data_IF_683262178898
#
_entry.id   IF_683262178898
#
_cell.length_a   1.000
_cell.length_b   1.000
_cell.length_c   1.000
_cell.angle_alpha   90.00
_cell.angle_beta   90.00
_cell.angle_gamma   90.00
#
_symmetry.space_group_name_H-M   'P 1'
#
loop_
_entity.id
_entity.type
_entity.pdbx_description
1 polymer ?
#
# COMPACT_ATOMS: atom_id res chain seq x y z
N UNK A 1 15.05 5.12 5.73
CA UNK A 1 15.33 3.93 7.05
C UNK A 1 14.89 4.58 7.92
N UNK A 2 15.00 6.16 8.52
CA UNK A 2 14.62 6.56 9.86
C UNK A 2 12.74 6.34 9.58
N UNK A 3 12.07 6.26 8.84
CA UNK A 3 10.43 6.52 8.95
C UNK A 3 10.23 4.96 8.96
N UNK A 4 11.10 4.13 8.46
CA UNK A 4 10.60 2.78 8.40
C UNK A 4 11.40 1.68 9.54
N UNK A 5 12.32 2.20 10.29
CA UNK A 5 12.62 1.51 11.35
C UNK A 5 12.70 2.38 12.65
N UNK A 6 11.86 3.94 12.92
CA UNK A 6 12.36 4.53 14.11
C UNK A 6 13.48 4.53 14.69
N UNK A 7 14.82 4.80 13.61
CA UNK A 7 15.90 5.17 14.13
C UNK A 7 16.37 6.15 15.11
N UNK A 8 15.71 7.10 14.73
CA UNK A 8 15.69 8.81 15.80
C UNK A 8 14.56 8.68 16.26
N UNK A 9 13.70 7.28 16.65
CA UNK A 9 12.43 7.56 17.98
C UNK A 9 13.13 7.41 18.97
N UNK A 10 12.71 8.37 19.86
CA UNK A 10 13.36 7.97 21.89
C UNK A 10 14.28 8.98 22.03
N UNK A 11 15.15 8.35 21.93
CA UNK A 11 16.69 8.96 21.82
C UNK A 11 17.32 9.35 20.55
N UNK A 12 17.33 10.33 19.99
CA UNK A 12 17.73 11.14 18.67
C UNK A 12 18.85 11.66 18.82
N UNK A 13 19.35 12.23 20.04
CA UNK A 13 20.09 12.75 20.12
C UNK A 13 21.35 12.08 20.73
N UNK A 14 21.45 10.85 21.32
CA UNK A 14 22.12 9.69 21.22
C UNK A 14 22.39 8.84 19.78
N UNK A 15 21.64 8.91 19.05
CA UNK A 15 21.83 7.75 17.50
C UNK A 15 22.65 8.93 16.51
N UNK A 16 22.36 10.32 16.81
CA UNK A 16 22.83 11.28 16.61
C UNK A 16 24.35 11.58 16.47
N UNK A 17 24.58 11.69 17.95
CA UNK A 17 26.05 11.63 18.58
C UNK A 17 27.09 10.32 18.02
N UNK A 18 26.21 9.21 18.29
CA UNK A 18 26.99 7.98 17.58
C UNK A 18 27.22 8.13 15.72
N UNK A 19 26.15 8.52 15.05
CA UNK A 19 26.43 8.70 13.73
C UNK A 19 27.18 9.77 13.32
N UNK A 20 27.73 11.09 13.62
CA UNK A 20 28.56 11.85 13.77
C UNK A 20 29.62 11.33 14.43
N UNK A 21 29.80 10.71 15.16
CA UNK A 21 31.61 9.61 15.90
C UNK A 21 31.83 8.66 14.61
N UNK A 22 30.52 8.01 14.23
CA UNK A 22 31.21 7.03 12.64
C UNK A 22 31.33 7.47 11.49
N UNK A 23 30.86 8.87 11.60
CA UNK A 23 30.96 9.38 9.82
C UNK A 23 32.60 9.65 10.16
N UNK A 24 32.78 10.31 10.67
CA UNK A 24 33.91 11.42 11.33
C UNK A 24 35.15 10.32 11.33
N UNK A 25 34.57 9.05 11.76
CA UNK A 25 36.07 8.01 11.85
C UNK A 25 35.89 7.58 10.38
N UNK A 26 34.93 7.10 9.84
CA UNK A 26 34.64 5.67 8.86
C UNK A 26 34.67 6.50 7.43
N UNK A 27 34.23 7.86 7.21
CA UNK A 27 33.88 8.92 6.28
C UNK A 27 31.85 8.09 6.05
N UNK A 28 31.16 9.32 5.74
CA UNK A 28 29.85 9.51 5.24
C UNK A 28 29.22 8.12 4.50
N UNK A 29 30.37 7.99 3.19
CA UNK A 29 29.30 6.74 2.69
C UNK A 29 29.62 5.52 2.84
N UNK A 30 31.01 5.25 3.61
CA UNK A 30 31.45 3.56 3.83
C UNK A 30 30.31 3.01 5.48
N UNK A 31 30.25 4.29 6.46
CA UNK A 31 29.14 4.17 7.23
C UNK A 31 27.64 4.01 7.09
N UNK A 32 27.23 4.89 6.03
CA UNK A 32 25.76 4.60 5.63
C UNK A 32 25.58 3.38 5.60
N UNK A 33 26.28 3.06 4.12
CA UNK A 33 26.31 1.93 3.43
C UNK A 33 26.34 0.74 4.57
N UNK A 34 27.00 0.70 5.37
CA UNK A 34 27.01 -0.59 6.29
C UNK A 34 25.25 -0.42 7.61
N UNK A 35 25.35 0.59 7.85
CA UNK A 35 24.22 0.62 8.61
C UNK A 35 22.62 0.72 7.68
N UNK A 36 22.36 0.55 6.33
CA UNK A 36 21.88 0.52 5.18
C UNK A 36 21.71 -1.18 5.54
N UNK A 37 22.62 -1.85 4.93
CA UNK A 37 22.95 -3.53 5.21
C UNK A 37 22.17 -4.00 6.51
N UNK A 38 22.90 -3.49 7.28
CA UNK A 38 22.38 -3.97 8.67
C UNK A 38 20.99 -3.62 9.20
N UNK A 39 20.42 -2.28 8.80
CA UNK A 39 19.07 -2.15 9.36
C UNK A 39 18.00 -2.51 8.37
N UNK A 40 18.61 -2.47 7.39
CA UNK A 40 16.89 -2.76 5.99
C UNK A 40 17.47 -4.42 5.19
N UNK A 41 18.30 -5.13 5.79
CA UNK A 41 18.30 -6.79 5.15
C UNK A 41 17.22 -6.82 4.02
N UNK A 42 17.74 -7.92 2.79
CA UNK A 42 16.51 -8.55 2.15
C UNK A 42 15.63 -9.48 3.10
N UNK A 43 15.77 -9.71 4.17
CA UNK A 43 14.74 -10.29 5.34
C UNK A 43 13.79 -9.20 5.66
N UNK A 44 13.97 -7.94 6.26
CA UNK A 44 13.25 -6.77 6.67
C UNK A 44 12.05 -6.71 5.33
N UNK A 45 12.42 -6.25 4.15
CA UNK A 45 11.51 -6.34 2.88
C UNK A 45 10.48 -7.18 2.94
N UNK A 46 10.96 -8.90 3.23
CA UNK A 46 9.93 -9.90 3.22
C UNK A 46 9.45 -10.66 4.19
N UNK A 47 9.62 -10.16 5.32
CA UNK A 47 9.50 -10.48 7.17
C UNK A 47 9.39 -9.37 7.65
N UNK A 48 9.65 -8.66 8.12
CA UNK A 48 9.86 -7.78 9.47
C UNK A 48 8.84 -6.30 8.98
N UNK A 49 9.35 -5.84 7.78
CA UNK A 49 7.94 -5.05 7.28
C UNK A 49 6.71 -5.07 7.41
N UNK A 50 6.57 -6.41 6.45
CA UNK A 50 5.21 -6.70 6.57
C UNK A 50 4.21 -7.04 7.88
N UNK A 51 5.27 -7.41 8.57
CA UNK A 51 4.84 -7.88 10.13
C UNK A 51 4.26 -6.51 10.40
N UNK A 52 4.92 -5.33 10.67
CA UNK A 52 5.00 -3.86 11.22
C UNK A 52 3.98 -3.45 10.62
N UNK A 53 3.27 -3.55 9.41
CA UNK A 53 2.28 -3.06 8.81
C UNK A 53 0.91 -4.03 9.38
N UNK A 54 1.04 -4.70 10.05
CA UNK A 54 -0.54 -5.38 10.31
C UNK A 54 -0.87 -4.45 11.60
N UNK A 55 -1.59 -2.94 11.11
CA UNK A 55 -2.05 -2.26 12.34
C UNK A 55 -3.08 -1.77 11.28
N UNK A 56 -4.00 -1.04 12.08
CA UNK A 56 -5.29 -0.10 11.91
C UNK A 56 -4.71 1.16 11.44
N UNK A 57 -3.51 1.37 11.72
CA UNK A 57 -3.50 3.39 11.69
C UNK A 57 -3.05 3.74 10.40
N UNK A 58 -4.19 4.63 9.97
CA UNK A 58 -3.93 5.36 8.44
C UNK A 58 -2.91 6.44 8.80
N UNK A 59 -2.15 6.35 9.98
CA UNK A 59 -1.12 7.92 10.00
C UNK A 59 0.27 6.80 10.29
N UNK A 60 0.40 5.65 10.26
CA UNK A 60 1.68 4.85 10.91
C UNK A 60 2.75 5.17 9.27
N UNK A 61 4.17 5.38 9.78
CA UNK A 61 5.20 5.54 8.97
C UNK A 61 5.42 4.60 7.76
N UNK A 62 4.66 3.41 7.80
CA UNK A 62 4.98 2.77 7.28
C UNK A 62 3.65 2.95 5.87
N UNK A 63 2.50 3.37 6.34
CA UNK A 63 1.35 3.10 5.27
C UNK A 63 1.82 4.97 4.47
N UNK A 64 2.25 5.84 5.39
CA UNK A 64 2.90 6.99 4.68
C UNK A 64 4.21 6.71 3.44
N UNK A 65 4.36 5.98 4.22
CA UNK A 65 6.27 5.46 3.25
C UNK A 65 5.42 4.55 2.17
N UNK A 66 4.73 3.63 2.22
CA UNK A 66 4.03 3.33 0.94
C UNK A 66 3.27 4.28 0.36
N UNK A 67 2.49 5.23 0.64
CA UNK A 67 1.83 6.07 -0.22
C UNK A 67 2.78 7.06 -0.82
N UNK A 68 3.77 7.35 -0.18
CA UNK A 68 5.30 7.63 -0.99
C UNK A 68 5.84 7.13 -1.92
N UNK A 69 5.82 5.69 -2.05
CA UNK A 69 6.20 4.77 -2.93
C UNK A 69 5.50 4.91 -3.81
N UNK A 70 3.85 5.04 -4.00
CA UNK A 70 3.44 4.84 -4.86
C UNK A 70 2.91 6.48 -5.90
N UNK A 71 3.49 7.46 -4.85
CA UNK A 71 3.44 8.92 -6.11
C UNK A 71 4.75 8.88 -6.51
N UNK A 72 6.36 8.52 -5.94
CA UNK A 72 7.54 8.42 -6.42
C UNK A 72 7.39 7.64 -7.87
N UNK A 73 6.55 6.76 -7.90
CA UNK A 73 6.99 5.27 -8.89
C UNK A 73 5.60 6.08 -10.04
N UNK A 74 5.15 7.05 -9.40
CA UNK A 74 4.21 7.49 -10.37
C UNK A 74 2.13 6.92 -10.63
N UNK A 75 2.33 5.63 -9.96
CA UNK A 75 1.32 5.03 -9.92
C UNK A 75 -0.09 6.31 -9.68
N UNK A 76 -0.99 5.31 -10.93
CA UNK A 76 -2.53 5.61 -10.92
C UNK A 76 -3.19 5.42 -9.80
N UNK A 77 -4.12 6.45 -8.95
CA UNK A 77 -5.49 5.91 -7.89
C UNK A 77 -6.11 4.55 -8.42
N UNK A 78 -6.80 3.43 -7.36
CA UNK A 78 -7.19 2.29 -7.50
C UNK A 78 -8.73 2.32 -8.49
N UNK A 79 -8.94 2.18 -9.37
CA UNK A 79 -9.26 2.05 -10.43
C UNK A 79 -9.61 3.39 -11.10
N UNK A 80 -8.24 4.33 -11.15
CA UNK A 80 -7.96 5.34 -11.55
C UNK A 80 -7.59 5.01 -12.91
N UNK A 81 -8.20 5.60 -13.67
CA UNK A 81 -7.58 5.75 -15.50
C UNK A 81 -6.43 6.89 -15.52
N UNK A 82 -7.01 8.12 -15.35
CA UNK A 82 -6.37 9.46 -15.29
C UNK A 82 -5.89 10.01 -14.22
N UNK A 83 -6.11 9.74 -12.79
CA UNK A 83 -5.54 10.33 -11.44
C UNK A 83 -4.54 10.05 -11.42
N UNK A 84 -3.37 10.60 -10.39
CA UNK A 84 -2.15 10.20 -10.17
C UNK A 84 -2.35 9.77 -8.20
N UNK A 85 -1.97 9.06 -7.86
CA UNK A 85 -1.89 9.13 -6.44
C UNK A 85 -1.36 10.40 -6.09
N UNK A 86 -0.68 11.32 -6.14
CA UNK A 86 0.01 12.16 -5.95
C UNK A 86 -1.29 13.29 -6.29
N UNK A 87 -2.14 13.42 -7.38
CA UNK A 87 -3.48 14.28 -7.43
C UNK A 87 -4.00 14.01 -6.23
N UNK A 88 -4.30 12.45 -5.72
CA UNK A 88 -5.69 12.59 -4.55
C UNK A 88 -4.63 12.91 -3.45
N UNK A 89 -3.94 12.71 -3.08
CA UNK A 89 -3.22 13.00 -1.58
C UNK A 89 -2.88 14.85 -2.15
N UNK A 90 -3.05 15.12 -2.42
CA UNK A 90 -2.56 16.74 -2.35
C UNK A 90 -4.04 17.46 -2.78
N UNK A 91 -4.89 16.41 -3.25
CA UNK A 91 -6.79 16.76 -2.78
C UNK A 91 -7.03 16.80 -1.74
N UNK A 92 -6.54 15.94 -0.53
CA UNK A 92 -7.04 15.44 0.43
C UNK A 92 -7.81 14.25 0.16
N UNK A 93 -8.26 13.43 -0.59
CA UNK A 93 -9.04 12.50 -0.67
C UNK A 93 -8.76 11.14 0.41
N UNK A 94 -10.06 11.01 0.59
CA UNK A 94 -10.01 9.49 1.99
C UNK A 94 -9.43 8.63 1.22
N UNK A 95 -8.82 7.63 2.38
CA UNK A 95 -8.55 6.72 1.81
C UNK A 95 -10.17 5.48 1.96
N UNK A 96 -9.83 4.37 1.02
CA UNK A 96 -11.34 3.70 0.51
C UNK A 96 -10.82 2.00 1.12
N UNK A 97 -11.80 1.50 0.99
CA UNK A 97 -11.27 -0.23 1.55
C UNK A 97 -11.77 -1.07 0.15
N UNK A 98 -10.93 -1.73 0.16
CA UNK A 98 -10.84 -2.93 -0.78
C UNK A 98 -12.00 -3.83 -0.42
N UNK A 99 -11.97 -4.30 0.59
CA UNK A 99 -13.17 -5.01 0.85
C UNK A 99 -14.18 -3.92 2.25
N UNK A 100 -14.93 -3.71 1.06
CA UNK A 100 -15.82 -2.72 2.30
C UNK A 100 -16.50 -2.70 3.48
N UNK A 101 -15.75 -1.48 4.14
CA UNK A 101 -15.90 -1.67 5.63
C UNK A 101 -17.58 -2.08 5.93
N UNK A 102 -18.62 -2.02 5.43
CA UNK A 102 -20.26 -2.36 6.21
C UNK A 102 -20.59 -4.09 5.50
N UNK A 103 -19.65 -4.28 4.53
CA UNK A 103 -19.55 -6.10 4.18
C UNK A 103 -18.98 -6.48 5.40
N UNK A 104 -17.79 -6.18 5.99
CA UNK A 104 -17.04 -6.71 6.70
C UNK A 104 -17.77 -6.94 8.38
N UNK A 105 -18.13 -5.57 8.52
CA UNK A 105 -18.79 -5.30 9.67
C UNK A 105 -19.78 -6.37 9.82
N UNK A 106 -20.84 -6.62 8.85
CA UNK A 106 -21.82 -7.53 8.39
C UNK A 106 -21.58 -8.98 8.88
N UNK A 107 -19.47 -9.42 8.35
CA UNK A 107 -19.54 -10.22 8.79
C UNK A 107 -18.90 -10.65 9.98
N UNK A 108 -19.38 -9.79 10.86
CA UNK A 108 -18.98 -10.04 12.83
C UNK A 108 -17.34 -8.71 12.80
N UNK A 109 -16.45 -8.78 12.10
CA UNK A 109 -15.09 -8.17 11.88
C UNK A 109 -15.44 -6.59 12.89
N UNK A 110 -14.13 -6.51 13.53
CA UNK A 110 -14.20 -5.44 14.45
C UNK A 110 -13.20 -4.49 13.96
N UNK A 111 -13.94 -3.53 14.32
CA UNK A 111 -13.09 -2.30 14.20
C UNK A 111 -11.65 -2.38 13.82
N UNK A 112 -10.84 -2.48 14.28
CA UNK A 112 -9.29 -2.48 14.33
C UNK A 112 -9.25 -4.03 12.84
N UNK A 113 -9.93 -4.82 12.94
CA UNK A 113 -9.51 -5.97 11.89
C UNK A 113 -10.39 -5.44 10.27
N UNK A 114 -11.40 -4.43 10.56
CA UNK A 114 -11.28 -3.90 9.05
C UNK A 114 -10.60 -2.60 8.45
N UNK A 115 -10.62 -2.07 9.40
CA UNK A 115 -9.50 -0.53 8.90
C UNK A 115 -7.98 -0.87 9.32
N UNK A 116 -7.44 -2.13 8.73
CA UNK A 116 -6.25 -2.69 8.16
C UNK A 116 -5.58 -1.69 7.38
N UNK A 117 -4.50 -0.87 7.53
CA UNK A 117 -4.22 -0.69 5.98
C UNK A 117 -3.77 -0.94 5.09
N UNK A 118 -3.51 -2.54 5.18
CA UNK A 118 -3.46 -3.52 4.17
C UNK A 118 -5.13 -3.61 3.52
N UNK A 119 -6.13 -2.90 3.82
CA UNK A 119 -7.58 -3.05 3.05
C UNK A 119 -7.83 -1.29 2.69
N UNK A 120 -6.74 -0.62 2.75
CA UNK A 120 -6.97 1.02 2.65
C UNK A 120 -6.18 1.14 1.18
N UNK A 121 -6.78 1.89 0.29
CA UNK A 121 -6.64 2.02 -1.31
C UNK A 121 -6.68 3.70 -1.38
N UNK A 122 -6.10 4.57 -2.27
CA UNK A 122 -6.23 5.69 -2.68
C UNK A 122 -7.35 5.20 -4.02
N UNK A 123 -8.27 6.05 -3.60
CA UNK A 123 -9.39 6.22 -5.31
C UNK A 123 -10.20 7.36 -5.11
N UNK A 124 -10.70 7.90 -6.36
CA UNK A 124 -11.60 8.84 -6.37
C UNK A 124 -13.04 8.47 -5.43
N UNK A 125 -13.58 9.20 -4.85
CA UNK A 125 -14.69 9.41 -4.29
C UNK A 125 -15.75 8.95 -5.25
N UNK A 126 -15.85 8.97 -6.31
CA UNK A 126 -17.22 8.75 -7.26
C UNK A 126 -16.92 6.89 -7.50
N UNK A 127 -15.79 6.61 -7.51
CA UNK A 127 -15.37 5.05 -7.58
C UNK A 127 -15.71 4.75 -6.26
N UNK A 128 -15.41 5.23 -4.78
CA UNK A 128 -15.86 4.58 -4.06
C UNK A 128 -17.36 4.52 -3.50
N UNK A 129 -18.12 5.52 -3.91
CA UNK A 129 -19.92 5.60 -4.63
C UNK A 129 -19.90 4.13 -5.35
N UNK A 130 -19.50 4.17 -6.13
CA UNK A 130 -20.11 3.66 -7.36
C UNK A 130 -19.59 1.86 -6.46
N UNK A 131 -19.03 1.40 -6.08
CA UNK A 131 -18.87 0.39 -5.00
C UNK A 131 -19.67 0.36 -4.09
N UNK A 132 -19.21 1.44 -2.79
CA UNK A 132 -20.68 1.34 -2.17
C UNK A 132 -20.52 0.06 -0.83
N UNK A 133 -21.13 -0.90 -0.84
CA UNK A 133 -21.19 -1.65 0.05
C UNK A 133 -21.39 -3.00 -0.01
N UNK A 134 -21.13 -3.37 -1.53
CA UNK A 134 -20.42 -4.19 -2.30
C UNK A 134 -19.71 -5.59 -2.04
N UNK A 135 -20.21 -7.01 -2.07
CA UNK A 135 -19.03 -7.30 -1.68
C UNK A 135 -18.10 -7.69 -2.50
N UNK A 136 -16.69 -7.86 -2.37
CA UNK A 136 -15.57 -7.73 -3.32
C UNK A 136 -15.16 -8.42 -4.34
N UNK A 137 -15.97 -9.61 -4.40
CA UNK A 137 -16.54 -11.02 -5.43
C UNK A 137 -17.06 -10.13 -6.38
N UNK A 138 -18.72 -9.57 -5.87
CA UNK A 138 -19.75 -8.82 -6.71
C UNK A 138 -18.82 -7.79 -7.41
N UNK A 139 -18.07 -6.39 -6.90
CA UNK A 139 -18.03 -5.72 -7.56
C UNK A 139 -16.34 -6.13 -8.46
N UNK A 140 -15.60 -6.66 -8.41
CA UNK A 140 -14.52 -7.58 -9.05
C UNK A 140 -15.30 -7.92 -10.12
N UNK A 141 -15.76 -8.94 -10.16
CA UNK A 141 -16.71 -9.96 -11.09
C UNK A 141 -17.44 -8.72 -12.49
N UNK A 142 -18.17 -7.59 -11.82
CA UNK A 142 -18.76 -6.52 -12.38
C UNK A 142 -17.34 -5.72 -13.05
N UNK A 143 -16.15 -5.66 -12.21
CA UNK A 143 -15.27 -5.12 -13.45
C UNK A 143 -14.31 -5.52 -14.12
N UNK A 144 -14.57 -6.77 -14.03
CA UNK A 144 -13.86 -7.51 -15.40
C UNK A 144 -14.97 -7.71 -17.01
N UNK A 145 -16.33 -7.63 -16.13
CA UNK A 145 -17.43 -7.54 -17.10
C UNK A 145 -16.91 -6.11 -18.13
N UNK A 146 -17.43 -5.01 -17.23
CA UNK A 146 -16.93 -3.70 -17.67
C UNK A 146 -15.49 -3.57 -18.50
N UNK A 147 -14.82 -4.43 -18.35
CA UNK A 147 -13.37 -4.49 -19.25
C UNK A 147 -13.97 -5.82 -20.96
N UNK A 148 -14.82 -6.54 -21.04
CA UNK A 148 -15.26 -7.23 -21.76
C UNK A 148 -16.45 -6.72 -22.58
N UNK A 149 -16.72 -5.07 -22.87
CA UNK A 149 -17.57 -4.68 -23.51
C UNK A 149 -19.28 -4.72 -22.67
N UNK A 150 -18.95 -4.52 -21.04
CA UNK A 150 -19.90 -4.58 -20.20
C UNK A 150 -20.21 -3.07 -19.93
N UNK A 151 -21.60 -2.41 -19.19
CA UNK A 151 -21.28 -0.77 -19.04
C UNK A 151 -20.25 -0.51 -18.16
N UNK A 152 -20.31 0.72 -18.28
CA UNK A 152 -19.33 1.46 -17.43
C UNK A 152 -19.77 1.26 -15.81
N UNK A 153 -19.22 0.72 -14.99
CA UNK A 153 -19.77 0.87 -13.70
C UNK A 153 -18.65 2.05 -12.66
N UNK A 154 -17.25 1.24 -12.98
CA UNK A 154 -16.38 1.47 -11.90
C UNK A 154 -15.33 2.34 -12.79
N UNK A 155 -15.28 3.92 -12.37
CA UNK A 155 -13.66 4.44 -13.05
C UNK A 155 -14.03 4.74 -14.47
N UNK A 156 -12.93 4.82 -15.08
CA UNK A 156 -12.94 5.17 -16.64
C UNK A 156 -11.85 3.94 -16.79
N UNK A 157 -11.67 2.75 -16.52
CA UNK A 157 -10.64 1.76 -17.19
C UNK A 157 -11.78 0.99 -17.83
N UNK A 158 -11.58 0.03 -18.97
CA UNK A 158 -12.28 -0.36 -19.91
C UNK A 158 -11.28 -1.56 -20.76
N UNK A 159 -10.01 -1.64 -20.17
CA UNK A 159 -9.25 -2.43 -21.36
C UNK A 159 -8.68 -3.13 -19.98
N UNK A 160 -9.06 -4.98 -20.24
CA UNK A 160 -8.44 -5.87 -19.04
C UNK A 160 -6.51 -5.51 -18.40
N UNK A 161 -6.16 -5.12 -19.44
CA UNK A 161 -4.46 -5.19 -19.56
C UNK A 161 -4.22 -4.08 -18.50
N UNK A 162 -5.14 -2.81 -18.73
CA UNK A 162 -4.91 -1.95 -18.38
C UNK A 162 -5.67 -1.68 -16.71
N UNK A 163 -6.88 -2.71 -16.21
CA UNK A 163 -7.05 -3.18 -15.01
C UNK A 163 -6.69 -3.86 -14.05
N UNK A 164 -5.55 -5.23 -14.79
CA UNK A 164 -4.38 -5.58 -14.45
C UNK A 164 -3.68 -5.18 -13.86
N UNK A 165 -2.58 -4.20 -14.63
CA UNK A 165 -2.15 -3.05 -14.02
C UNK A 165 -2.39 -2.21 -13.42
N UNK A 166 -3.56 -1.84 -12.79
CA UNK A 166 -4.05 -0.67 -12.20
C UNK A 166 -3.89 -1.89 -10.90
N UNK A 167 -4.48 -2.97 -10.80
CA UNK A 167 -4.32 -3.72 -9.73
C UNK A 167 -2.69 -4.27 -8.90
N UNK A 168 -2.34 -4.44 -9.65
CA UNK A 168 -0.26 -4.57 -9.63
C UNK A 168 0.21 -3.48 -9.09
N UNK A 169 -0.11 -2.28 -9.74
CA UNK A 169 0.54 -0.88 -9.10
C UNK A 169 -0.28 -0.52 -7.54
N UNK A 170 -1.58 -0.55 -7.92
CA UNK A 170 -2.24 -0.62 -6.20
C UNK A 170 -1.99 -2.01 -5.01
N UNK A 171 -0.59 -2.67 -5.47
CA UNK A 171 -0.46 -3.69 -4.49
C UNK A 171 -1.94 -4.53 -4.50
N UNK A 172 -2.12 -4.98 -5.34
CA UNK A 172 -3.50 -6.25 -4.93
C UNK A 172 -3.21 -7.37 -5.38
N UNK A 173 -3.73 -7.94 -4.63
CA UNK A 173 -3.15 -9.94 -5.32
C UNK A 173 -4.09 -9.91 -6.61
N UNK A 174 -3.26 -10.59 -7.27
CA UNK A 174 -3.95 -10.88 -8.88
C UNK A 174 -5.44 -11.82 -9.10
N UNK A 175 -5.39 -12.48 -7.68
CA UNK A 175 -6.43 -13.64 -7.46
C UNK A 175 -7.50 -12.68 -7.11
N UNK A 176 -7.61 -11.51 -7.07
CA UNK A 176 -9.05 -11.02 -7.36
C UNK A 176 -9.55 -10.43 -8.15
N UNK A 177 -8.63 -10.66 -9.43
CA UNK A 177 -9.15 -11.00 -10.85
C UNK A 177 -9.61 -12.32 -11.43
N UNK A 178 -9.22 -13.31 -10.64
CA UNK A 178 -9.16 -14.86 -10.89
C UNK A 178 -10.65 -15.27 -10.67
N UNK A 179 -11.06 -14.26 -10.11
CA UNK A 179 -12.80 -15.07 -9.84
C UNK A 179 -12.67 -15.70 -8.63
N UNK A 180 -11.35 -16.06 -7.66
CA UNK A 180 -11.28 -16.98 -6.70
C UNK A 180 -10.68 -15.79 -5.29
N UNK A 181 -11.99 -15.45 -4.78
CA UNK A 181 -11.67 -14.05 -4.00
C UNK A 181 -10.78 -15.02 -2.48
N UNK A 182 -9.59 -14.40 -1.96
CA UNK A 182 -9.00 -14.95 -1.24
C UNK A 182 -9.60 -14.64 0.30
N UNK A 183 -9.46 -15.55 0.98
CA UNK A 183 -10.25 -15.16 2.52
C UNK A 183 -9.60 -13.79 2.76
N UNK A 184 -10.28 -13.08 3.78
CA UNK A 184 -9.54 -11.48 4.27
C UNK A 184 -8.06 -11.49 5.19
N UNK A 185 -8.04 -12.46 5.77
CA UNK A 185 -6.91 -12.56 6.60
C UNK A 185 -6.21 -12.75 5.54
N UNK A 186 -5.76 -13.90 4.59
CA UNK A 186 -4.82 -14.19 3.74
C UNK A 186 -4.95 -13.08 2.47
N UNK A 187 -6.17 -12.23 2.04
CA UNK A 187 -5.87 -11.19 1.32
C UNK A 187 -4.65 -9.51 1.90
N UNK A 188 -5.14 -9.57 3.21
CA UNK A 188 -4.63 -8.96 4.12
C UNK A 188 -2.85 -9.13 3.90
N UNK A 189 -2.48 -10.37 4.10
CA UNK A 189 -1.34 -11.21 4.46
C UNK A 189 -0.90 -10.93 3.32
N UNK A 190 -0.99 -11.61 1.65
CA UNK A 190 -0.62 -11.03 0.61
C UNK A 190 -0.19 -9.75 0.28
N UNK A 191 -0.80 -8.97 0.59
CA UNK A 191 -1.03 -7.28 0.74
C UNK A 191 -0.20 -6.72 1.51
N UNK A 192 0.26 -6.87 2.43
CA UNK A 192 1.59 -6.13 3.27
C UNK A 192 2.62 -6.71 2.50
N UNK A 193 2.62 -7.76 1.62
CA UNK A 193 4.05 -8.33 1.50
C UNK A 193 4.38 -7.45 -0.29
N UNK A 194 3.25 -7.52 -0.67
CA UNK A 194 2.92 -6.64 -1.89
C UNK A 194 3.43 -5.12 -1.87
N UNK A 195 2.75 -4.61 -0.81
CA UNK A 195 2.92 -2.88 0.04
C UNK A 195 4.70 -2.91 0.22
N UNK A 196 5.25 -3.73 1.34
CA UNK A 196 6.32 -4.23 1.58
C UNK A 196 7.32 -3.76 0.19
N UNK A 197 7.14 -4.67 -0.53
CA UNK A 197 7.85 -5.30 -1.82
C UNK A 197 7.73 -3.07 -2.59
N UNK A 198 6.65 -2.92 -2.73
CA UNK A 198 6.75 -1.47 -3.55
C UNK A 198 7.81 -0.97 -2.89
N UNK A 199 7.72 -0.28 -1.92
CA UNK A 199 8.52 0.27 -0.97
C UNK A 199 10.19 0.19 -1.23
N UNK A 200 10.59 -0.92 -1.06
CA UNK A 200 11.38 -1.72 -1.62
C UNK A 200 12.13 -0.95 -2.63
N UNK A 201 10.77 -1.38 -4.40
CA UNK A 201 11.29 -0.61 -5.75
C UNK A 201 11.68 0.44 -5.51
N UNK A 202 11.06 1.51 -4.69
CA UNK A 202 10.96 3.01 -4.36
C UNK A 202 12.75 2.82 -3.93
N UNK A 203 13.17 1.96 -2.86
CA UNK A 203 13.59 2.09 -2.30
C UNK A 203 15.66 2.33 -3.12
N UNK A 204 15.27 1.26 -3.95
CA UNK A 204 16.19 0.80 -5.17
C UNK A 204 16.58 1.73 -6.35
N UNK A 205 15.72 2.95 -6.57
CA UNK A 205 16.12 3.72 -7.20
C UNK A 205 16.11 5.29 -6.85
N UNK A 206 16.78 5.13 -5.73
CA UNK A 206 17.28 6.23 -5.06
C UNK A 206 18.76 6.53 -4.83
#
# INVERSE_FOLDING_TARGET
MSILTGRYMGSPETSFDQDIRQIDSRGLATYANSVIESQLPDTFWTGMLPQQMDTSSGQSPYFLAYQAAQVKLGDKGFLSRDITAQDLLLNRSDVHHVYPRNFLKKAGLSKSQYNQIANFVLAQSEINIAIGDQSPEVYFKELIKQCGNGPKKYGGITDLEELRNNIKVSCLPEALLAGGLPDYDEFLEERRKLMAQKIKTWFEVL
#
